data_IF_535746525327
#
_entry.id   IF_535746525327
#
_cell.length_a   1.000
_cell.length_b   1.000
_cell.length_c   1.000
_cell.angle_alpha   90.00
_cell.angle_beta   90.00
_cell.angle_gamma   90.00
#
_symmetry.space_group_name_H-M   'P 1'
#
loop_
_entity.id
_entity.type
_entity.pdbx_description
1 polymer ?
#
# COMPACT_ATOMS: atom_id res chain seq x y z
N UNK A 1 10.53 -15.92 12.58
CA UNK A 1 10.11 -14.41 12.62
C UNK A 1 8.53 -14.65 12.88
N UNK A 2 8.48 -13.64 14.15
CA UNK A 2 6.98 -13.91 14.33
C UNK A 2 6.09 -13.35 13.50
N UNK A 3 4.96 -13.62 12.84
CA UNK A 3 3.80 -12.90 12.05
C UNK A 3 2.90 -12.24 13.09
N UNK A 4 3.82 -10.88 13.26
CA UNK A 4 2.97 -9.80 13.87
C UNK A 4 1.66 -9.09 12.95
N UNK A 5 0.55 -9.88 13.44
CA UNK A 5 -0.42 -9.25 12.44
C UNK A 5 -0.67 -7.89 12.47
N UNK A 6 0.13 -6.89 13.67
CA UNK A 6 -0.12 -5.14 13.47
C UNK A 6 1.22 -4.86 13.72
N UNK A 7 1.51 -4.55 12.41
CA UNK A 7 2.23 -3.25 12.52
C UNK A 7 2.43 -1.78 12.69
N UNK A 8 3.59 -1.15 13.87
CA UNK A 8 3.74 -0.09 13.80
C UNK A 8 3.83 0.89 13.47
N UNK A 9 3.81 1.95 13.32
CA UNK A 9 3.98 3.02 12.38
C UNK A 9 5.78 3.33 11.70
N UNK A 10 6.41 2.50 12.28
CA UNK A 10 7.77 2.65 12.55
C UNK A 10 8.00 1.68 11.66
N UNK A 11 7.49 0.57 11.80
CA UNK A 11 7.43 -0.62 10.99
C UNK A 11 7.00 -1.10 10.10
N UNK A 12 6.32 0.05 9.37
CA UNK A 12 5.46 0.10 8.30
C UNK A 12 6.34 0.97 7.60
N UNK A 13 7.15 1.54 8.01
CA UNK A 13 8.16 2.68 7.39
C UNK A 13 9.60 2.28 6.71
N UNK A 14 9.81 1.13 8.05
CA UNK A 14 10.83 0.09 7.63
C UNK A 14 10.50 -0.97 6.22
N UNK A 15 9.23 -1.94 6.70
CA UNK A 15 8.57 -2.40 5.48
C UNK A 15 8.67 -1.61 3.52
N UNK A 16 8.25 -0.36 3.68
CA UNK A 16 9.06 0.44 2.66
C UNK A 16 10.57 1.05 2.45
N UNK A 17 11.55 0.28 3.24
CA UNK A 17 12.17 0.71 3.12
C UNK A 17 12.74 2.46 3.52
N UNK A 18 11.98 2.92 3.92
CA UNK A 18 11.86 4.67 4.13
C UNK A 18 11.39 5.18 3.15
N UNK A 19 11.00 4.88 2.09
CA UNK A 19 10.05 5.52 0.83
C UNK A 19 8.81 5.84 1.25
N UNK A 20 8.34 5.03 2.56
CA UNK A 20 7.17 6.19 3.23
C UNK A 20 7.33 6.41 4.48
N UNK A 21 7.70 7.67 5.12
CA UNK A 21 8.35 7.68 6.35
C UNK A 21 7.13 8.29 7.00
N UNK A 22 6.90 7.86 8.73
CA UNK A 22 6.32 7.88 10.08
C UNK A 22 5.40 9.30 9.79
N UNK A 23 6.24 10.34 9.16
CA UNK A 23 5.74 11.45 8.98
C UNK A 23 4.28 11.36 7.75
N UNK A 24 4.94 10.96 6.57
CA UNK A 24 4.02 10.77 5.77
C UNK A 24 2.63 9.60 5.91
N UNK A 25 2.84 8.93 7.34
CA UNK A 25 1.84 7.96 7.71
C UNK A 25 0.78 8.52 8.64
N UNK A 26 1.56 9.65 9.53
CA UNK A 26 0.39 10.73 9.96
C UNK A 26 -0.45 11.66 9.41
N UNK A 27 0.53 11.95 8.33
CA UNK A 27 -0.16 13.11 7.33
C UNK A 27 -1.58 11.99 6.64
N UNK A 28 -1.27 11.15 5.92
CA UNK A 28 -1.90 10.70 5.78
C UNK A 28 -3.36 9.84 6.47
N UNK A 29 -3.33 9.67 7.69
CA UNK A 29 -4.34 9.30 8.46
C UNK A 29 -4.90 11.02 8.62
N UNK A 30 -4.43 12.12 8.95
CA UNK A 30 -5.08 12.91 8.97
C UNK A 30 -6.21 13.79 7.60
N UNK A 31 -5.67 13.14 6.41
CA UNK A 31 -5.82 13.69 5.04
C UNK A 31 -7.26 12.52 5.12
N UNK A 32 -7.06 11.36 5.90
CA UNK A 32 -8.03 9.99 5.71
C UNK A 32 -7.51 9.20 4.51
N UNK A 33 -6.46 9.30 3.80
CA UNK A 33 -6.06 8.89 2.84
C UNK A 33 -4.72 7.47 3.13
N UNK A 34 -4.71 6.79 2.33
CA UNK A 34 -3.48 5.45 2.78
C UNK A 34 -3.85 4.15 3.20
N UNK A 35 -3.19 3.57 3.81
CA UNK A 35 -3.84 2.18 4.27
C UNK A 35 -4.46 2.36 5.56
N UNK A 36 -5.51 1.28 5.72
CA UNK A 36 -6.05 1.40 6.60
C UNK A 36 -5.62 1.48 8.17
N UNK A 37 -5.69 1.91 9.71
CA UNK A 37 -5.31 1.75 10.55
C UNK A 37 -5.97 1.52 12.14
N UNK A 38 -5.73 1.11 12.69
CA UNK A 38 -6.19 0.95 13.93
C UNK A 38 -5.75 1.78 15.08
N UNK A 39 -6.57 2.64 15.99
CA UNK A 39 -6.26 3.06 16.83
C UNK A 39 -6.49 2.64 18.36
N UNK A 40 -5.67 2.23 18.92
CA UNK A 40 -5.86 1.72 20.45
C UNK A 40 -5.31 2.80 21.66
N UNK A 41 -6.08 3.61 22.12
CA UNK A 41 -5.83 4.95 22.92
C UNK A 41 -4.17 5.38 22.45
N UNK A 42 -3.24 5.34 22.90
CA UNK A 42 -2.07 6.41 21.83
C UNK A 42 -1.59 5.30 21.16
N UNK A 43 -1.83 4.20 21.19
CA UNK A 43 -1.11 3.17 19.87
C UNK A 43 -1.79 3.53 18.62
N UNK A 44 -0.91 3.50 17.37
CA UNK A 44 -1.53 3.19 16.03
C UNK A 44 -0.80 2.01 15.62
N UNK A 45 -1.67 1.30 15.21
CA UNK A 45 -1.25 -0.06 14.27
C UNK A 45 -1.71 -0.28 12.83
N UNK A 46 -0.95 -0.80 12.07
CA UNK A 46 -1.43 -1.11 10.52
C UNK A 46 -1.57 -2.71 10.75
N UNK A 47 -2.67 -3.08 10.38
CA UNK A 47 -2.85 -4.76 10.43
C UNK A 47 -2.11 -5.09 8.86
N UNK A 48 -1.36 -5.72 8.71
CA UNK A 48 -0.50 -6.61 7.60
C UNK A 48 -1.79 -7.14 6.62
N UNK A 49 -2.74 -7.64 6.55
CA UNK A 49 -3.67 -7.97 5.60
C UNK A 49 -4.28 -6.22 5.07
N UNK A 50 -4.50 -5.16 5.64
CA UNK A 50 -5.14 -4.19 4.86
C UNK A 50 -3.70 -3.50 4.75
N UNK A 51 -2.25 -3.42 4.84
CA UNK A 51 -1.04 -3.15 3.96
C UNK A 51 -0.67 -3.32 2.54
N UNK A 52 -1.44 -4.94 2.71
CA UNK A 52 -1.04 -5.68 1.20
C UNK A 52 -2.34 -5.27 0.41
N UNK A 53 -3.88 -5.03 0.76
CA UNK A 53 -4.91 -4.94 0.10
C UNK A 53 -4.70 -3.66 -0.41
N UNK A 54 -4.13 -2.19 0.75
CA UNK A 54 -3.45 -0.87 -0.01
C UNK A 54 -2.43 -1.56 -1.08
N UNK A 55 -1.37 -2.31 -0.83
CA UNK A 55 -0.34 -2.54 -1.80
C UNK A 55 -1.01 -2.61 -3.05
N UNK A 56 -2.03 -3.49 -3.13
CA UNK A 56 -2.53 -4.13 -4.59
C UNK A 56 -3.45 -2.94 -4.97
N UNK A 57 -4.52 -2.42 -4.37
CA UNK A 57 -4.84 -1.06 -4.98
C UNK A 57 -3.66 0.33 -5.41
N UNK A 58 -2.50 0.03 -5.29
CA UNK A 58 -1.49 1.03 -5.53
C UNK A 58 -0.63 0.12 -6.72
N UNK A 59 -0.91 -0.81 -6.85
CA UNK A 59 -0.64 -1.41 -8.25
C UNK A 59 -0.39 -1.07 -9.35
N UNK A 60 0.28 -0.22 -9.92
CA UNK A 60 0.39 0.19 -11.11
C UNK A 60 0.71 -1.33 -12.31
N UNK A 61 -0.32 -1.48 -13.25
CA UNK A 61 -0.77 -2.02 -13.95
C UNK A 61 0.58 -1.73 -15.09
N UNK A 62 1.47 -2.34 -15.29
CA UNK A 62 2.27 -2.13 -16.44
C UNK A 62 2.06 -3.10 -17.28
N UNK A 63 1.17 -2.66 -18.48
CA UNK A 63 0.54 -3.42 -19.43
C UNK A 63 1.74 -2.81 -20.87
N UNK A 64 2.89 -3.54 -20.90
CA UNK A 64 3.36 -3.66 -22.07
C UNK A 64 2.64 -3.63 -23.22
N UNK A 65 1.96 -4.73 -23.39
CA UNK A 65 1.30 -5.84 -24.31
C UNK A 65 -0.36 -5.23 -24.76
N UNK A 66 -0.71 -4.15 -23.96
CA UNK A 66 -2.09 -3.49 -25.03
C UNK A 66 -2.27 -3.09 -26.17
N UNK A 67 -1.41 -2.48 -26.44
CA UNK A 67 -1.17 -1.71 -27.88
C UNK A 67 -0.52 -2.36 -28.65
N UNK A 68 -0.03 -3.88 -28.48
CA UNK A 68 0.09 -4.71 -29.25
C UNK A 68 -0.88 -5.81 -29.96
N UNK A 69 -1.97 -6.34 -28.93
CA UNK A 69 -3.18 -7.12 -29.65
C UNK A 69 -4.60 -6.09 -29.67
N UNK A 70 -4.45 -4.57 -29.84
CA UNK A 70 -5.75 -4.04 -30.53
C UNK A 70 -4.81 -3.94 -32.07
N UNK A 71 -3.89 -3.80 -32.11
CA UNK A 71 -3.41 -3.35 -33.72
C UNK A 71 -3.34 -4.62 -35.24
N UNK A 72 -3.82 -6.15 -33.74
CA UNK A 72 -3.82 -7.00 -34.75
C UNK A 72 -5.41 -7.48 -34.81
N UNK A 73 -6.33 -6.61 -34.31
CA UNK A 73 -7.51 -7.18 -34.29
C UNK A 73 -8.31 -5.99 -35.52
N UNK A 74 -7.85 -5.32 -36.14
CA UNK A 74 -8.52 -3.99 -36.46
C UNK A 74 -8.05 -4.70 -38.25
N UNK A 75 -7.49 -6.01 -38.68
CA UNK A 75 -7.08 -6.25 -40.09
C UNK A 75 -7.79 -7.90 -40.43
N UNK A 76 -9.42 -7.89 -40.02
CA UNK A 76 -10.10 -8.59 -40.27
C UNK A 76 -11.74 -8.60 -41.13
#
# INVERSE_FOLDING_TARGET
>A
MADSKFLTPEEVAERYRGGVSVGTLRNWRAMRLGPSFVKVGKAVLYPVDDLDAWDERNRVQCSASKRLIERLGDQA
#
